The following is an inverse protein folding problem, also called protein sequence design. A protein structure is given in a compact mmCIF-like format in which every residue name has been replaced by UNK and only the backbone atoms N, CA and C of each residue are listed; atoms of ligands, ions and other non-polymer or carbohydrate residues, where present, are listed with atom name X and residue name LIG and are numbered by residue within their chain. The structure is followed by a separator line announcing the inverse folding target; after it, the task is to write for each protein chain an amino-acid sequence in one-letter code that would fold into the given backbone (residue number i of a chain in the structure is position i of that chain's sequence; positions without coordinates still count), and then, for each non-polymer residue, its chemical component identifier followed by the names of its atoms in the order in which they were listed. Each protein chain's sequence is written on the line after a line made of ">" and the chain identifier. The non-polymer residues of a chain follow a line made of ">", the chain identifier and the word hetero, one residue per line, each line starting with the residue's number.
data_IF_726595707704
#
_entry.id   IF_726595707704
#
_cell.length_a   1.000
_cell.length_b   1.000
_cell.length_c   1.000
_cell.angle_alpha   90.00
_cell.angle_beta   90.00
_cell.angle_gamma   90.00
#
_symmetry.space_group_name_H-M   'P 1'
#
loop_
_entity.id
_entity.type
_entity.pdbx_description
1 polymer ?
#
# COMPACT_ATOMS: atom_id res chain seq x y z
N UNK A 1 -8.40 -25.68 20.52
CA UNK A 1 -7.99 -25.28 19.72
C UNK A 1 -6.42 -25.23 19.52
N UNK A 2 -6.04 -25.86 18.91
CA UNK A 2 -4.40 -25.45 19.07
C UNK A 2 -3.63 -24.34 18.43
N UNK A 3 -3.68 -23.14 18.68
CA UNK A 3 -3.46 -21.85 17.39
C UNK A 3 -1.95 -22.01 17.44
N UNK A 4 -1.64 -22.33 16.13
CA UNK A 4 -0.16 -22.19 15.67
C UNK A 4 0.23 -20.87 15.43
N UNK A 5 1.34 -20.11 16.23
CA UNK A 5 1.54 -18.80 15.88
C UNK A 5 2.70 -18.56 14.23
N UNK A 6 2.69 -19.74 13.37
CA UNK A 6 3.68 -19.91 12.27
C UNK A 6 2.84 -19.05 11.19
N UNK A 7 3.63 -17.74 10.71
CA UNK A 7 3.20 -17.39 9.18
C UNK A 7 3.22 -18.88 8.37
N UNK A 8 2.17 -19.45 7.58
CA UNK A 8 2.05 -20.40 7.02
C UNK A 8 1.72 -19.74 5.34
N UNK A 9 2.78 -19.57 4.51
CA UNK A 9 2.82 -19.34 3.64
C UNK A 9 2.23 -20.27 2.39
N UNK A 10 1.15 -20.32 2.74
CA UNK A 10 0.14 -20.78 1.63
C UNK A 10 0.74 -20.64 0.24
N UNK A 11 0.95 -21.71 -0.89
CA UNK A 11 0.90 -21.42 -2.15
C UNK A 11 -0.69 -22.04 -2.45
N UNK A 12 -1.48 -20.89 -3.18
CA UNK A 12 -2.76 -21.03 -3.65
C UNK A 12 -2.22 -21.57 -4.97
N UNK A 13 -3.26 -22.71 -5.15
CA UNK A 13 -2.69 -23.56 -6.76
C UNK A 13 -3.44 -22.96 -7.72
N UNK A 14 -2.53 -22.55 -8.85
CA UNK A 14 -3.14 -22.02 -9.97
C UNK A 14 -4.14 -22.69 -10.64
N UNK A 15 -5.75 -22.07 -10.88
CA UNK A 15 -6.56 -22.22 -11.82
C UNK A 15 -6.16 -21.96 -13.46
N UNK A 16 -6.63 -22.88 -14.16
CA UNK A 16 -6.36 -23.18 -15.64
C UNK A 16 -7.27 -22.00 -16.29
N UNK A 17 -6.99 -21.82 -17.32
CA UNK A 17 -7.61 -20.42 -18.28
C UNK A 17 -8.85 -20.86 -19.05
N UNK A 18 -10.34 -20.39 -18.49
CA UNK A 18 -11.07 -20.56 -19.49
C UNK A 18 -11.58 -18.73 -19.63
N UNK A 19 -11.83 -18.58 -21.24
CA UNK A 19 -12.20 -17.14 -21.59
C UNK A 19 -13.43 -16.59 -21.11
N UNK A 20 -13.10 -15.94 -19.68
CA UNK A 20 -14.10 -14.91 -19.95
C UNK A 20 -13.51 -13.41 -19.14
N UNK A 21 -14.08 -12.21 -19.60
CA UNK A 21 -13.38 -11.03 -19.69
C UNK A 21 -13.07 -10.93 -18.19
N UNK A 22 -11.65 -11.26 -17.20
CA UNK A 22 -11.14 -11.17 -15.89
C UNK A 22 -11.11 -9.54 -15.47
N UNK A 23 -12.16 -9.18 -14.55
CA UNK A 23 -11.79 -8.11 -14.18
C UNK A 23 -9.95 -8.23 -13.82
N UNK A 24 -9.45 -7.26 -13.65
CA UNK A 24 -7.93 -6.88 -12.91
C UNK A 24 -7.61 -7.93 -11.84
N UNK A 25 -6.91 -8.96 -12.51
CA UNK A 25 -6.68 -10.23 -11.02
C UNK A 25 -6.32 -9.71 -9.76
N UNK A 26 -5.64 -8.09 -9.46
CA UNK A 26 -5.66 -7.62 -8.26
C UNK A 26 -6.88 -7.25 -7.49
N UNK A 27 -7.93 -6.84 -8.05
CA UNK A 27 -8.88 -6.44 -7.98
C UNK A 27 -9.96 -8.16 -7.22
N UNK A 28 -9.97 -9.13 -8.44
CA UNK A 28 -10.65 -10.10 -8.05
C UNK A 28 -9.96 -10.69 -6.61
N UNK A 29 -8.96 -10.73 -6.62
CA UNK A 29 -8.42 -11.30 -5.37
C UNK A 29 -8.63 -11.13 -3.78
N UNK A 30 -9.21 -9.76 -3.74
CA UNK A 30 -9.41 -8.97 -2.66
C UNK A 30 -10.94 -9.40 -2.63
N UNK A 31 -11.92 -9.54 -3.42
CA UNK A 31 -12.82 -10.16 -3.30
C UNK A 31 -13.53 -11.88 -3.34
N UNK A 32 -12.72 -12.20 -3.62
CA UNK A 32 -12.97 -14.05 -3.66
C UNK A 32 -11.78 -14.78 -3.32
N UNK A 33 -10.68 -14.28 -3.33
CA UNK A 33 -9.47 -15.32 -2.74
C UNK A 33 -9.02 -14.75 -1.43
N UNK A 34 -9.07 -13.57 -0.71
CA UNK A 34 -8.68 -13.00 0.79
C UNK A 34 -10.15 -13.51 1.73
N UNK A 35 -9.07 -15.05 2.33
CA UNK A 35 -10.15 -15.78 3.52
C UNK A 35 -9.60 -14.77 4.80
N UNK A 36 -8.31 -13.93 5.17
CA UNK A 36 -7.69 -13.46 6.21
C UNK A 36 -6.84 -14.57 7.33
N UNK A 37 -8.30 -15.62 7.40
CA UNK A 37 -7.92 -16.72 8.27
C UNK A 37 -8.06 -18.01 7.44
N UNK A 38 -7.23 -18.74 7.16
CA UNK A 38 -7.54 -19.97 6.92
C UNK A 38 -8.31 -21.05 7.79
N UNK A 39 -8.95 -22.32 7.70
CA UNK A 39 -9.53 -22.94 8.46
C UNK A 39 -8.91 -24.52 7.73
N UNK A 40 -7.76 -24.86 8.12
CA UNK A 40 -7.96 -26.52 7.45
C UNK A 40 -7.85 -27.84 8.84
N UNK A 41 -8.97 -28.05 8.54
CA UNK A 41 -9.02 -29.40 9.21
C UNK A 41 -9.23 -28.42 10.78
N UNK A 42 -9.61 -27.93 11.42
CA UNK A 42 -9.46 -27.30 12.67
C UNK A 42 -8.34 -26.39 13.07
N UNK A 43 -7.62 -26.48 12.20
CA UNK A 43 -6.21 -25.58 12.29
C UNK A 43 -6.08 -24.39 11.80
N UNK A 44 -6.42 -23.21 12.19
CA UNK A 44 -6.47 -21.58 12.37
C UNK A 44 -5.08 -20.97 11.80
N UNK A 45 -5.01 -19.97 10.66
CA UNK A 45 -3.81 -19.86 10.50
C UNK A 45 -3.85 -18.71 9.35
N UNK A 46 -2.96 -17.11 9.74
CA UNK A 46 -3.06 -16.13 8.65
C UNK A 46 -2.82 -16.75 7.33
N UNK A 47 -3.80 -15.79 6.24
CA UNK A 47 -3.61 -16.06 4.76
C UNK A 47 -2.58 -15.17 4.60
N UNK A 48 -1.98 -15.24 4.00
CA UNK A 48 -0.62 -15.42 2.92
C UNK A 48 -0.59 -15.23 1.52
N UNK A 49 -0.01 -14.94 0.66
CA UNK A 49 0.23 -15.00 -0.23
C UNK A 49 1.50 -14.65 -1.81
N UNK A 50 2.27 -15.20 -2.10
CA UNK A 50 2.93 -15.25 -2.94
C UNK A 50 2.67 -15.36 -4.74
N UNK A 51 2.97 -14.00 -5.37
CA UNK A 51 2.45 -14.07 -6.71
C UNK A 51 3.70 -13.89 -7.69
N UNK A 52 3.65 -14.32 -9.05
CA UNK A 52 4.36 -13.34 -9.97
C UNK A 52 4.01 -12.13 -10.43
N UNK A 53 2.77 -11.59 -10.14
CA UNK A 53 2.48 -10.31 -9.92
C UNK A 53 2.42 -9.07 -9.49
N UNK A 54 3.63 -8.22 -9.86
CA UNK A 54 3.86 -6.63 -8.67
C UNK A 54 2.83 -6.22 -7.97
N UNK A 55 1.08 -6.54 -8.42
CA UNK A 55 0.02 -6.28 -7.82
C UNK A 55 -0.65 -6.98 -6.80
N UNK A 56 0.02 -8.31 -6.72
CA UNK A 56 -0.26 -9.50 -5.73
C UNK A 56 -0.34 -8.27 -4.52
N UNK A 57 0.95 -7.07 -3.53
CA UNK A 57 0.36 -6.45 -2.85
C UNK A 57 -0.84 -5.87 -2.64
N UNK A 58 -2.06 -5.88 -3.84
CA UNK A 58 -3.09 -5.15 -3.58
C UNK A 58 -4.16 -5.42 -2.36
N UNK A 59 -3.69 -6.96 -1.74
CA UNK A 59 -4.23 -7.65 -0.88
C UNK A 59 -4.08 -7.60 0.43
N UNK A 60 -2.75 -6.53 0.46
CA UNK A 60 -2.19 -6.49 1.90
C UNK A 60 -3.15 -5.25 2.67
N UNK A 61 -4.06 -4.72 1.52
CA UNK A 61 -4.83 -3.66 2.18
C UNK A 61 -6.12 -4.37 3.12
N UNK A 62 -6.17 -5.83 2.47
CA UNK A 62 -6.94 -6.61 3.70
C UNK A 62 -6.31 -7.27 5.27
N UNK A 63 -5.25 -7.03 5.07
CA UNK A 63 -4.38 -7.48 5.97
C UNK A 63 -3.83 -8.97 5.99
N UNK A 64 -4.01 -9.15 4.78
CA UNK A 64 -3.39 -10.50 4.17
C UNK A 64 -2.19 -10.30 3.37
N UNK A 65 -0.52 -10.76 4.45
CA UNK A 65 0.36 -10.35 3.63
C UNK A 65 0.89 -11.12 2.23
N UNK A 66 1.22 -10.43 1.33
CA UNK A 66 1.41 -10.68 0.24
C UNK A 66 2.37 -9.92 -1.19
N UNK A 67 3.14 -10.38 -1.75
CA UNK A 67 3.96 -9.72 -2.32
C UNK A 67 4.45 -10.74 -3.58
N UNK A 68 5.37 -10.01 -4.85
CA UNK A 68 5.69 -10.89 -6.15
C UNK A 68 6.65 -11.50 -6.17
N UNK A 69 7.67 -11.76 -5.33
CA UNK A 69 9.12 -11.94 -5.34
C UNK A 69 9.14 -13.51 -4.17
N UNK A 70 9.70 -14.57 -4.71
CA UNK A 70 9.77 -15.86 -3.64
C UNK A 70 11.04 -15.82 -3.10
N UNK A 71 12.26 -15.32 -3.15
CA UNK A 71 13.28 -14.87 -2.32
C UNK A 71 13.33 -13.83 -2.09
N UNK A 72 13.68 -13.69 -0.50
CA UNK A 72 13.49 -12.71 0.15
C UNK A 72 14.58 -12.76 1.54
N UNK A 73 15.47 -11.84 1.59
CA UNK A 73 16.42 -11.31 2.89
C UNK A 73 15.33 -11.01 3.81
N UNK A 74 15.30 -11.84 5.07
CA UNK A 74 14.03 -10.66 6.19
C UNK A 74 14.12 -9.17 6.22
N UNK A 75 13.54 -8.51 5.39
CA UNK A 75 13.43 -7.25 5.17
C UNK A 75 13.55 -6.28 6.66
N UNK A 76 14.14 -5.12 6.75
CA UNK A 76 13.55 -4.25 7.21
C UNK A 76 12.17 -3.91 7.82
N UNK A 77 11.37 -3.52 8.53
CA UNK A 77 9.94 -3.06 8.20
C UNK A 77 9.99 -1.32 8.77
N UNK A 78 9.21 -0.25 8.06
CA UNK A 78 9.07 1.04 8.05
C UNK A 78 7.88 1.18 8.83
N UNK A 79 7.43 1.35 9.90
CA UNK A 79 6.34 1.86 10.30
C UNK A 79 5.85 2.95 10.05
N UNK A 80 4.53 3.60 9.31
CA UNK A 80 3.96 4.71 8.63
C UNK A 80 2.83 4.72 9.53
N UNK A 81 2.89 5.68 10.04
CA UNK A 81 1.87 6.62 11.38
C UNK A 81 0.96 7.36 10.39
N UNK A 82 -0.35 7.04 10.57
CA UNK A 82 -1.22 8.04 9.79
C UNK A 82 -2.16 8.44 11.62
N UNK A 83 -2.08 9.83 11.30
CA UNK A 83 -2.79 10.59 12.13
C UNK A 83 -3.49 11.35 11.57
N UNK A 84 -4.88 12.13 12.30
CA UNK A 84 -6.07 13.31 12.16
C UNK A 84 -7.03 12.09 10.93
N UNK A 85 -7.39 13.16 10.67
CA UNK A 85 -8.48 13.03 9.77
C UNK A 85 -8.05 13.84 8.51
N UNK A 86 -8.48 13.34 7.20
CA UNK A 86 -8.47 13.88 6.10
C UNK A 86 -9.51 15.48 5.76
N UNK A 87 -8.93 16.34 5.32
CA UNK A 87 -9.40 17.89 4.89
C UNK A 87 -10.79 17.67 3.80
N UNK A 88 -11.83 18.33 4.29
CA UNK A 88 -12.74 18.35 3.71
C UNK A 88 -12.23 18.92 1.84
N UNK A 89 -12.56 18.27 0.71
CA UNK A 89 -11.98 18.21 -0.43
C UNK A 89 -10.98 17.57 -0.90
N UNK A 90 -10.28 16.61 0.23
CA UNK A 90 -9.29 15.98 -0.06
C UNK A 90 -9.52 14.21 -0.79
N UNK A 91 -9.26 13.93 -1.76
CA UNK A 91 -9.65 12.80 -2.60
C UNK A 91 -8.88 11.53 -2.11
N UNK A 92 -9.13 10.49 -1.92
CA UNK A 92 -8.25 9.30 -1.76
C UNK A 92 -7.10 9.25 -2.78
N UNK A 93 -7.31 9.59 -3.97
CA UNK A 93 -6.32 9.87 -4.64
C UNK A 93 -4.95 10.66 -4.26
N UNK A 94 -5.71 11.80 -3.94
CA UNK A 94 -4.47 12.69 -2.77
C UNK A 94 -3.64 12.57 -1.51
N UNK A 95 -4.38 11.97 -1.30
CA UNK A 95 -3.59 10.71 0.04
C UNK A 95 -2.34 9.43 -0.58
N UNK A 96 -3.33 8.88 -1.68
CA UNK A 96 -1.99 7.89 -2.44
C UNK A 96 -1.21 8.58 -2.93
N UNK A 97 -1.11 8.97 -3.57
CA UNK A 97 -0.22 9.86 -4.35
C UNK A 97 1.06 10.98 -2.92
N UNK A 98 -0.19 11.41 -2.22
CA UNK A 98 0.96 12.26 -0.76
C UNK A 98 1.95 10.83 0.15
N UNK A 99 0.83 9.57 -0.05
CA UNK A 99 1.97 8.51 0.88
C UNK A 99 3.02 8.18 0.17
N UNK A 100 2.66 7.74 -1.48
CA UNK A 100 3.69 7.18 -2.04
C UNK A 100 5.47 8.02 -2.20
N UNK A 101 4.90 9.54 -2.69
CA UNK A 101 5.89 10.35 -2.33
C UNK A 101 6.87 10.36 -1.23
N UNK A 102 6.16 10.40 -0.28
CA UNK A 102 6.97 10.63 1.22
C UNK A 102 7.48 9.27 1.15
N UNK A 103 7.27 7.89 1.09
CA UNK A 103 7.88 6.31 1.09
C UNK A 103 8.89 6.28 -0.08
N UNK A 104 8.61 7.00 -0.86
CA UNK A 104 9.90 7.06 -2.16
C UNK A 104 10.99 8.19 -1.65
N UNK A 105 10.44 9.38 -1.16
CA UNK A 105 11.56 10.00 -0.75
C UNK A 105 12.26 9.32 0.57
N UNK A 106 11.61 8.96 1.87
CA UNK A 106 12.42 8.18 2.79
C UNK A 106 13.15 6.70 1.94
N UNK A 107 13.08 6.18 1.41
CA UNK A 107 13.59 5.26 0.74
C UNK A 107 13.24 3.75 0.91
N UNK A 108 12.42 3.46 0.73
CA UNK A 108 11.94 1.99 1.09
C UNK A 108 11.82 0.72 0.41
N UNK A 109 13.10 0.75 -0.72
CA UNK A 109 13.21 -0.24 -1.78
C UNK A 109 13.98 -1.38 -0.90
N UNK A 110 12.77 -2.84 -1.11
CA UNK A 110 13.72 -4.07 -0.79
C UNK A 110 13.02 -4.02 1.15
N UNK A 111 12.20 -2.98 1.90
CA UNK A 111 11.73 -3.42 2.70
C UNK A 111 10.29 -3.24 3.00
N UNK A 112 9.60 -3.96 3.81
CA UNK A 112 8.04 -3.40 4.57
C UNK A 112 7.87 -2.72 5.04
N UNK A 113 6.47 -1.66 4.66
CA UNK A 113 5.93 -0.86 5.13
C UNK A 113 5.01 -1.21 5.97
N UNK A 114 5.04 -0.74 6.74
CA UNK A 114 3.51 -1.23 8.15
C UNK A 114 2.73 -0.03 8.38
N UNK A 115 1.33 0.17 8.05
CA UNK A 115 0.84 1.38 8.41
C UNK A 115 0.01 1.17 9.73
N UNK A 116 -0.07 1.97 10.55
CA UNK A 116 -0.29 2.21 11.87
C UNK A 116 -1.39 3.34 12.20
N UNK A 117 -1.64 3.61 13.45
CA UNK A 117 -2.19 4.61 14.01
C UNK A 117 -3.15 5.20 14.04
N UNK A 118 -4.10 5.96 14.83
CA UNK A 118 -5.49 6.32 14.49
C UNK A 118 -6.30 6.77 13.39
N UNK A 119 -5.26 7.55 12.64
CA UNK A 119 -5.89 7.79 11.13
C UNK A 119 -6.48 6.58 10.25
N UNK A 120 -6.15 5.39 10.65
CA UNK A 120 -6.28 4.20 9.56
C UNK A 120 -7.75 3.92 10.21
N UNK A 121 -8.33 4.31 11.20
CA UNK A 121 -9.90 4.16 11.16
C UNK A 121 -10.64 5.56 10.28
N UNK A 122 -9.86 6.21 9.48
CA UNK A 122 -10.97 6.87 8.68
C UNK A 122 -10.85 6.37 7.30
N UNK A 123 -9.41 5.31 7.07
CA UNK A 123 -9.85 4.87 5.51
C UNK A 123 -10.65 3.54 5.40
N UNK A 124 -11.02 3.80 3.91
CA UNK A 124 -12.27 2.45 3.88
C UNK A 124 -11.09 1.48 2.92
N UNK A 125 -11.48 0.37 2.98
CA UNK A 125 -10.60 -0.97 2.73
C UNK A 125 -10.10 -0.69 1.49
N UNK A 126 -10.97 0.26 0.15
CA UNK A 126 -10.49 0.45 -1.10
C UNK A 126 -9.25 1.63 -1.27
N UNK A 127 -9.53 2.53 -0.27
CA UNK A 127 -8.39 3.44 -0.20
C UNK A 127 -6.75 2.58 0.50
N UNK A 128 -7.21 1.97 1.73
CA UNK A 128 -5.91 0.64 2.04
C UNK A 128 -5.29 -0.01 0.75
N UNK A 129 -6.13 -0.52 -0.09
CA UNK A 129 -5.94 -1.64 -1.24
C UNK A 129 -4.97 -1.05 -2.13
N UNK A 130 -5.71 0.24 -2.33
CA UNK A 130 -5.06 1.54 -3.35
C UNK A 130 -3.64 1.86 -3.03
N UNK A 131 -3.42 2.09 -2.01
CA UNK A 131 -2.28 2.17 -1.01
C UNK A 131 -1.29 1.13 -1.09
N UNK A 132 -1.78 -0.12 -1.04
CA UNK A 132 -1.02 -0.83 -0.69
C UNK A 132 -0.66 -1.72 -2.38
N UNK A 133 -1.45 -1.30 -3.09
CA UNK A 133 -1.05 -2.10 -4.76
C UNK A 133 -0.28 -0.94 -5.30
N UNK A 134 0.15 0.00 -4.86
CA UNK A 134 0.99 1.31 -5.03
C UNK A 134 2.51 0.71 -4.45
N UNK A 135 2.73 -0.45 -4.13
CA UNK A 135 4.46 -0.69 -3.34
C UNK A 135 5.49 -0.89 -4.26
N UNK A 136 5.13 -1.25 -5.47
CA UNK A 136 6.01 -1.48 -6.62
C UNK A 136 6.12 0.40 -6.88
N UNK A 137 5.87 1.02 -6.79
CA UNK A 137 6.33 2.54 -7.37
C UNK A 137 6.80 3.08 -6.01
N UNK A 138 6.35 3.06 -4.64
CA UNK A 138 7.33 3.65 -3.79
C UNK A 138 8.81 2.66 -3.79
N UNK A 139 8.53 1.42 -4.76
CA UNK A 139 9.89 0.30 -4.21
C UNK A 139 9.76 -0.23 -3.03
N UNK A 140 8.42 -0.70 -1.97
CA UNK A 140 8.53 -1.51 -0.84
C UNK A 140 8.13 -2.51 -1.56
N UNK A 141 8.73 -3.90 -0.68
CA UNK A 141 8.51 -5.06 -0.52
C UNK A 141 6.99 -5.36 -0.47
N UNK A 142 6.02 -4.99 0.07
CA UNK A 142 4.83 -5.25 0.16
C UNK A 142 4.46 -3.85 1.35
N UNK A 143 2.87 -3.71 1.90
CA UNK A 143 2.44 -2.37 2.31
C UNK A 143 1.18 -2.84 2.88
N UNK A 144 1.55 -3.06 4.43
CA UNK A 144 0.66 -4.12 4.92
C UNK A 144 -0.25 -3.21 5.64
N UNK A 145 -1.25 -3.68 5.98
CA UNK A 145 -2.64 -2.67 6.87
C UNK A 145 -3.18 -4.12 7.50
N UNK A 146 -2.70 -3.88 8.95
CA UNK A 146 -3.36 -4.79 10.02
C UNK A 146 -5.15 -5.30 9.98
N UNK A 147 -5.23 -6.14 10.23
CA UNK A 147 -6.61 -6.30 10.26
C UNK A 147 -7.41 -5.44 11.46
N UNK A 148 -8.84 -5.34 11.32
CA UNK A 148 -9.50 -4.06 12.00
C UNK A 148 -10.61 -4.17 11.97
N UNK A 149 -11.52 -3.60 12.38
CA UNK A 149 -12.84 -3.68 12.53
C UNK A 149 -13.45 -3.35 10.55
N UNK A 150 -12.81 -2.46 10.15
CA UNK A 150 -12.93 -2.11 8.83
C UNK A 150 -13.01 -3.16 7.72
N UNK A 151 -11.81 -4.01 8.05
CA UNK A 151 -11.44 -5.81 7.39
C UNK A 151 -12.76 -6.01 7.84
N UNK A 152 -13.07 -6.38 9.14
CA UNK A 152 -14.61 -7.69 9.40
C UNK A 152 -15.53 -7.18 8.40
N UNK A 153 -15.63 -6.26 8.83
CA UNK A 153 -17.22 -5.49 7.99
C UNK A 153 -17.21 -5.29 6.62
N UNK A 154 -15.96 -5.26 6.15
CA UNK A 154 -15.56 -5.66 4.32
C UNK A 154 -16.17 -7.01 4.10
N UNK A 155 -15.39 -7.85 4.67
CA UNK A 155 -15.63 -9.14 5.15
C UNK A 155 -16.78 -9.59 5.02
N UNK A 156 -17.87 -9.35 6.31
CA UNK A 156 -19.41 -9.14 5.67
C UNK A 156 -20.38 -8.81 4.68
N UNK A 157 -19.83 -7.58 4.40
CA UNK A 157 -20.16 -6.85 3.01
C UNK A 157 -19.97 -8.01 1.79
N UNK A 158 -18.84 -8.36 1.50
CA UNK A 158 -18.96 -9.51 0.78
C UNK A 158 -18.92 -10.67 0.80
N UNK A 159 -19.81 -11.08 1.63
CA UNK A 159 -20.82 -12.31 2.04
C UNK A 159 -20.35 -13.16 2.77
N UNK A 160 -18.98 -13.30 3.61
CA UNK A 160 -19.02 -13.93 4.53
C UNK A 160 -20.01 -13.87 5.31
N UNK A 161 -20.55 -15.49 5.79
CA UNK A 161 -20.75 -15.65 7.20
C UNK A 161 -20.42 -14.59 8.67
N UNK A 162 -21.21 -14.50 8.95
CA UNK A 162 -21.11 -13.52 10.76
C UNK A 162 -20.26 -14.87 11.52
N UNK A 163 -20.64 -16.11 11.41
CA UNK A 163 -20.28 -17.11 12.08
C UNK A 163 -18.38 -17.27 11.52
N UNK A 164 -17.90 -17.21 10.35
CA UNK A 164 -17.10 -17.00 9.80
C UNK A 164 -15.82 -15.90 10.26
N UNK A 165 -16.73 -14.50 10.15
CA UNK A 165 -16.68 -13.51 10.54
C UNK A 165 -15.89 -13.40 12.55
N UNK A 166 -17.05 -14.29 12.88
CA UNK A 166 -16.48 -14.29 14.33
C UNK A 166 -15.46 -15.09 15.04
N UNK A 167 -15.05 -16.49 14.08
CA UNK A 167 -14.11 -16.80 13.75
C UNK A 167 -12.79 -16.40 13.56
N UNK A 168 -12.71 -15.88 12.50
CA UNK A 168 -11.88 -14.76 12.04
C UNK A 168 -11.24 -13.48 13.39
N UNK A 169 -12.18 -12.91 13.70
CA UNK A 169 -11.56 -11.92 14.81
C UNK A 169 -11.24 -12.99 16.17
N UNK A 170 -11.80 -13.97 16.43
CA UNK A 170 -11.40 -14.52 17.79
C UNK A 170 -9.79 -15.00 17.29
N UNK A 171 -9.94 -15.65 16.41
CA UNK A 171 -8.32 -16.04 15.95
C UNK A 171 -7.49 -15.02 16.38
N UNK A 172 -7.54 -13.34 15.78
CA UNK A 172 -6.76 -13.02 15.31
C UNK A 172 -6.15 -12.09 17.03
N UNK A 173 -7.42 -11.75 17.50
CA UNK A 173 -7.35 -11.21 18.84
C UNK A 173 -6.73 -11.83 19.81
N UNK A 174 -6.86 -13.77 19.83
CA UNK A 174 -6.13 -14.26 20.37
C UNK A 174 -4.75 -14.65 20.16
N UNK A 175 -3.76 -14.42 18.92
CA UNK A 175 -2.73 -14.66 18.55
C UNK A 175 -2.48 -12.78 18.53
N UNK A 176 -2.87 -11.70 19.14
CA UNK A 176 -2.06 -10.42 18.75
C UNK A 176 -2.36 -9.88 17.35
N UNK A 177 -3.05 -9.96 16.26
CA UNK A 177 -2.89 -10.00 15.15
C UNK A 177 -4.37 -8.92 14.32
N UNK A 178 -4.97 -8.72 15.44
CA UNK A 178 -6.37 -7.62 15.29
C UNK A 178 -5.64 -6.29 16.27
N UNK A 179 -6.06 -5.29 15.42
CA UNK A 179 -6.02 -4.16 15.79
C UNK A 179 -7.33 -3.17 16.08
N UNK A 180 -7.75 -3.34 17.39
CA UNK A 180 -8.75 -2.15 17.71
C UNK A 180 -8.58 -1.17 18.65
N UNK A 181 -8.49 0.22 17.36
CA UNK A 181 -8.12 1.65 17.68
C UNK A 181 -9.09 1.98 18.86
N UNK A 182 -9.87 1.34 19.69
CA UNK A 182 -10.39 1.88 20.77
C UNK A 182 -9.56 0.98 22.28
N UNK A 183 -9.12 0.50 21.70
CA UNK A 183 -7.87 -0.10 22.84
C UNK A 183 -6.59 0.42 23.02
N UNK A 184 -5.63 0.51 24.14
CA UNK A 184 -4.17 0.74 24.24
C UNK A 184 -3.40 0.25 22.91
N UNK A 185 -3.11 0.47 22.36
CA UNK A 185 -2.20 -0.22 21.27
C UNK A 185 -0.75 -0.20 21.94
N UNK A 186 -0.22 -1.99 21.09
CA UNK A 186 0.75 -1.91 21.59
C UNK A 186 1.81 -1.69 21.07
N UNK A 187 3.02 -0.76 21.86
CA UNK A 187 4.20 -0.55 21.08
C UNK A 187 4.93 -1.69 20.52
N UNK A 188 5.14 -1.10 18.73
CA UNK A 188 5.79 -1.88 18.19
C UNK A 188 7.08 -1.06 17.42
N UNK A 189 7.74 -2.36 17.37
CA UNK A 189 9.31 -1.36 17.46
C UNK A 189 9.84 -1.93 15.58
N UNK A 190 9.43 -0.56 15.23
CA UNK A 190 10.43 -0.82 13.64
C UNK A 190 11.69 -0.01 13.15
N UNK A 191 12.04 -0.98 12.52
CA UNK A 191 13.23 -0.23 11.65
C UNK A 191 13.26 1.16 11.47
N UNK A 192 12.65 1.76 10.87
CA UNK A 192 12.33 2.84 10.85
C UNK A 192 10.99 3.48 10.77
N UNK A 193 10.54 4.79 11.37
CA UNK A 193 8.91 5.45 11.58
C UNK A 193 8.90 6.55 10.51
N UNK A 194 8.28 7.00 9.38
CA UNK A 194 7.78 8.00 9.31
C UNK A 194 6.37 8.54 9.90
N UNK A 195 5.48 9.45 9.48
CA UNK A 195 4.41 9.78 10.28
C UNK A 195 3.70 10.92 8.98
N UNK A 196 2.55 11.14 8.72
CA UNK A 196 1.72 11.94 8.12
C UNK A 196 0.70 12.12 8.99
N UNK A 197 0.05 13.65 8.55
CA UNK A 197 -1.25 13.79 9.08
C UNK A 197 -2.01 14.06 8.39
N UNK A 198 -3.09 13.46 8.23
CA UNK A 198 -4.35 13.32 7.39
C UNK A 198 -4.62 14.83 7.13
N UNK A 199 -4.49 15.97 7.99
CA UNK A 199 -5.10 16.81 7.86
C UNK A 199 -3.75 17.70 6.63
N UNK A 200 -3.04 17.40 6.63
CA UNK A 200 -1.64 18.03 5.88
C UNK A 200 -1.64 17.47 4.33
N UNK A 201 -3.05 16.59 4.18
CA UNK A 201 -2.55 16.12 2.58
C UNK A 201 -3.35 17.38 1.67
N UNK A 202 -2.73 17.75 0.69
CA UNK A 202 -3.54 18.88 -0.23
C UNK A 202 -3.78 18.07 -1.20
N UNK A 203 -4.85 19.10 -2.21
CA UNK A 203 -5.76 18.43 -3.55
C UNK A 203 -4.45 18.14 -4.18
N UNK A 204 -4.04 17.55 -5.41
CA UNK A 204 -2.72 16.85 -6.30
C UNK A 204 -2.86 16.41 -7.52
N UNK A 205 -2.33 16.45 -8.54
CA UNK A 205 -2.54 15.55 -9.95
C UNK A 205 -1.09 15.31 -10.20
N UNK A 206 -0.92 14.12 -10.58
CA UNK A 206 0.16 13.43 -11.03
C UNK A 206 0.42 13.76 -12.45
N UNK A 207 1.32 14.50 -12.67
CA UNK A 207 1.57 14.98 -14.02
C UNK A 207 2.13 13.66 -14.88
N UNK A 208 2.40 14.08 -16.48
CA UNK A 208 2.60 13.44 -17.70
C UNK A 208 3.67 12.84 -17.91
N UNK A 209 4.99 12.72 -16.68
CA UNK A 209 6.09 12.60 -17.35
C UNK A 209 7.09 11.95 -16.04
N UNK A 210 6.11 11.50 -15.13
CA UNK A 210 6.99 11.33 -13.47
C UNK A 210 5.66 11.76 -12.59
N UNK A 211 5.64 10.67 -11.89
CA UNK A 211 4.82 11.26 -9.85
C UNK A 211 5.62 12.22 -8.89
N UNK A 212 5.55 13.25 -10.35
CA UNK A 212 5.94 14.92 -9.24
C UNK A 212 4.16 15.50 -9.19
N UNK A 213 4.12 16.02 -7.68
CA UNK A 213 3.14 16.62 -7.00
C UNK A 213 2.51 18.22 -8.09
N UNK A 214 1.48 18.09 -8.77
CA UNK A 214 1.15 19.63 -9.15
C UNK A 214 0.55 20.11 -7.89
N UNK A 215 0.98 21.27 -6.98
CA UNK A 215 0.17 21.53 -6.34
C UNK A 215 -0.75 22.93 -6.77
N UNK A 216 -2.16 22.48 -6.87
CA UNK A 216 -3.47 23.65 -7.42
C UNK A 216 -2.93 25.21 -7.25
N UNK A 217 -2.17 24.95 -6.33
CA UNK A 217 -1.70 26.75 -5.77
C UNK A 217 -0.99 27.42 -6.50
N UNK A 218 -0.10 26.46 -6.99
CA UNK A 218 0.51 26.86 -8.21
C UNK A 218 0.37 27.40 -9.58
N UNK A 219 -0.87 26.64 -10.05
CA UNK A 219 -1.67 27.40 -10.98
C UNK A 219 -1.93 28.71 -11.31
N UNK A 220 -2.37 29.44 -10.67
CA UNK A 220 -3.07 30.44 -10.84
C UNK A 220 -1.78 31.83 -10.91
N UNK A 221 -0.25 31.59 -10.44
CA UNK A 221 0.79 32.95 -10.85
C UNK A 221 2.04 32.36 -11.96
N UNK A 222 1.80 31.12 -12.90
CA UNK A 222 2.55 30.51 -13.32
C UNK A 222 2.66 30.86 -14.60
N UNK A 223 1.33 31.23 -15.28
CA UNK A 223 1.14 31.61 -17.01
C UNK A 223 0.73 32.72 -17.60
N UNK A 224 2.01 33.74 -17.35
CA UNK A 224 2.20 35.00 -18.22
C UNK A 224 3.68 35.52 -17.86
N UNK A 225 4.79 35.15 -18.71
CA UNK A 225 6.19 35.46 -17.98
C UNK A 225 7.27 34.42 -19.28
N UNK A 226 7.02 34.86 -20.25
CA UNK A 226 8.12 35.22 -21.42
C UNK A 226 9.06 33.91 -21.49
N UNK A 227 8.78 33.64 -22.93
CA UNK A 227 10.41 32.99 -23.17
C UNK A 227 11.04 33.68 -23.12
N UNK A 228 11.97 33.14 -22.61
CA UNK A 228 13.97 33.74 -22.53
C UNK A 228 14.47 32.40 -22.84
N UNK A 229 14.79 32.32 -24.79
CA UNK A 229 16.10 30.97 -24.96
C UNK A 229 17.04 31.69 -24.23
N UNK A 230 18.26 30.95 -23.98
CA UNK A 230 19.09 31.38 -23.56
C UNK A 230 20.39 31.73 -24.80
N UNK A 231 21.40 32.47 -24.85
CA UNK A 231 22.09 33.29 -25.62
C UNK A 231 22.67 32.07 -26.61
N UNK A 232 23.14 32.28 -28.13
CA UNK A 232 23.60 32.33 -28.76
C UNK A 232 25.08 32.87 -28.86
N UNK A 233 25.78 32.11 -28.13
CA UNK A 233 27.19 32.65 -27.95
C UNK A 233 27.95 31.85 -29.56
N UNK A 234 28.44 33.45 -30.10
CA UNK A 234 29.08 33.01 -31.72
C UNK A 234 30.64 33.23 -31.10
N UNK A 235 31.28 32.19 -31.40
CA UNK A 235 33.01 32.49 -32.28
C UNK A 235 32.88 31.44 -32.44
N UNK A 236 34.04 31.12 -33.35
CA UNK A 236 34.91 30.74 -34.29
C UNK A 236 35.45 29.17 -33.75
N UNK A 237 34.90 28.23 -35.01
CA UNK A 237 35.97 27.64 -35.49
C UNK A 237 36.80 26.49 -34.33
N UNK A 238 36.77 25.15 -34.21
CA UNK A 238 37.19 24.06 -33.91
C UNK A 238 36.97 22.79 -33.32
N UNK A 239 37.31 21.96 -34.13
CA UNK A 239 36.97 20.26 -33.76
C UNK A 239 36.84 20.02 -32.50
N UNK A 240 36.51 19.29 -32.25
CA UNK A 240 36.36 18.04 -31.07
C UNK A 240 35.45 18.23 -30.13
N UNK A 241 34.47 17.01 -29.51
CA UNK A 241 34.60 14.98 -29.36
C UNK A 241 33.75 15.28 -27.89
N UNK A 242 33.53 13.86 -28.58
CA UNK A 242 32.25 13.34 -27.58
C UNK A 242 32.78 13.04 -26.05
N UNK A 243 32.31 13.51 -25.18
CA UNK A 243 32.86 13.58 -24.00
C UNK A 243 31.59 14.47 -22.96
N UNK A 244 31.29 14.44 -22.09
CA UNK A 244 30.70 15.25 -21.22
C UNK A 244 29.20 15.86 -21.13
N UNK A 245 28.24 15.08 -20.16
CA UNK A 245 28.40 15.06 -19.07
C UNK A 245 27.00 14.23 -18.52
N UNK A 246 27.31 12.90 -17.21
CA UNK A 246 26.11 12.20 -16.75
C UNK A 246 25.17 13.70 -16.49
#
# INVERSE_FOLDING_TARGET
>A
MRFQRCLIVGVSPESSPSNFQTPKLSSVNLEYLGRVVFNNDGILYPDSVVGTDSHTTMIDGLGVAGWGQMSMVLPGVVGFKLAGKLSNGVTATDLVLTVTQMLRKHGVVGKFVEFYGEGMGELSLADRATIANMSPEYGATMGFFPVDHVTLQYLKLTGRSDETVSMIEAYLRANKMFVDYNEPQQEKVYTSYLQLDLADVEPCVSGPKRYALFNRHLLIFGVLGEMILPRKCSTNGGELGIEDCF
#
